data_IF_194692170246
#
_entry.id   IF_194692170246
#
_cell.length_a   1.000
_cell.length_b   1.000
_cell.length_c   1.000
_cell.angle_alpha   90.00
_cell.angle_beta   90.00
_cell.angle_gamma   90.00
#
_symmetry.space_group_name_H-M   'P 1'
#
loop_
_entity.id
_entity.type
_entity.pdbx_description
1 polymer ?
#
# COMPACT_ATOMS: atom_id res chain seq x y z
N UNK A 1 1.65 14.89 18.31
CA UNK A 1 3.33 14.80 19.54
C UNK A 1 4.42 15.56 18.70
N UNK A 2 4.15 16.18 17.44
CA UNK A 2 5.13 17.37 17.07
C UNK A 2 5.94 18.44 17.91
N UNK A 3 6.97 18.35 18.43
CA UNK A 3 7.45 19.37 19.51
C UNK A 3 7.36 20.55 18.84
N UNK A 4 6.65 21.75 19.26
CA UNK A 4 6.47 23.09 18.58
C UNK A 4 7.83 23.87 19.21
N UNK A 5 8.59 23.67 19.69
CA UNK A 5 9.94 24.04 19.54
C UNK A 5 11.02 22.83 20.07
N UNK A 6 12.08 22.97 19.20
CA UNK A 6 13.33 22.36 19.61
C UNK A 6 14.79 22.83 19.78
N UNK A 7 15.64 22.75 20.46
CA UNK A 7 16.92 23.03 20.84
C UNK A 7 17.78 23.60 19.02
N UNK A 8 17.63 22.53 18.51
CA UNK A 8 18.23 22.59 17.08
C UNK A 8 17.81 24.12 16.67
N UNK A 9 18.57 25.45 15.85
CA UNK A 9 18.49 26.45 15.47
C UNK A 9 18.16 26.37 13.39
N UNK A 10 19.32 25.30 13.35
CA UNK A 10 19.39 24.84 12.07
C UNK A 10 18.27 24.66 10.94
N UNK A 11 18.44 24.54 9.55
CA UNK A 11 17.98 23.86 8.65
C UNK A 11 17.52 22.08 9.04
N UNK A 12 16.26 21.59 9.66
CA UNK A 12 15.67 20.26 9.78
C UNK A 12 15.17 19.57 8.73
N UNK A 13 15.27 18.81 7.92
CA UNK A 13 14.81 18.17 7.57
C UNK A 13 14.63 16.44 7.82
N UNK A 14 13.55 16.18 8.29
CA UNK A 14 13.25 14.22 8.91
C UNK A 14 11.88 13.76 7.92
N UNK A 15 11.80 12.36 7.80
CA UNK A 15 11.06 11.72 7.08
C UNK A 15 10.34 11.16 8.39
N UNK A 16 9.01 10.69 8.43
CA UNK A 16 8.19 10.21 9.34
C UNK A 16 6.52 9.69 8.99
N UNK A 17 6.37 8.84 9.64
CA UNK A 17 5.01 8.28 9.40
C UNK A 17 4.35 8.60 10.36
N UNK A 18 2.64 9.70 9.55
CA UNK A 18 1.54 9.93 10.37
C UNK A 18 0.57 8.74 11.02
N UNK A 19 0.28 8.35 12.27
CA UNK A 19 -0.38 7.20 12.70
C UNK A 19 -1.61 7.71 13.51
N UNK A 20 -2.90 6.48 13.60
CA UNK A 20 -3.41 6.54 14.10
C UNK A 20 -3.98 5.30 15.01
N UNK A 21 -3.25 5.19 16.69
CA UNK A 21 -3.66 4.13 17.08
C UNK A 21 -5.42 3.27 17.24
N UNK A 22 -4.81 2.25 17.28
CA UNK A 22 -5.96 1.17 17.49
C UNK A 22 -7.05 1.59 18.41
N UNK A 23 -6.70 2.26 19.53
CA UNK A 23 -7.79 2.39 20.63
C UNK A 23 -7.72 3.99 20.43
N UNK A 24 -7.75 4.89 19.67
CA UNK A 24 -8.11 5.70 18.86
C UNK A 24 -9.10 6.12 18.08
N UNK A 25 -8.71 4.94 17.17
CA UNK A 25 -9.67 4.79 16.30
C UNK A 25 -10.82 4.10 16.48
N UNK A 26 -10.87 3.17 17.54
CA UNK A 26 -11.73 2.56 18.29
C UNK A 26 -13.20 3.61 18.88
N UNK A 27 -12.68 4.75 19.26
CA UNK A 27 -13.20 6.10 20.64
C UNK A 27 -13.70 6.27 19.30
N UNK A 28 -13.48 6.91 18.28
CA UNK A 28 -13.43 7.87 17.35
C UNK A 28 -14.73 6.94 16.46
N UNK A 29 -14.78 5.94 16.28
CA UNK A 29 -15.93 5.09 15.46
C UNK A 29 -17.05 4.99 16.33
N UNK A 30 -16.72 4.47 17.71
CA UNK A 30 -18.01 4.59 18.58
C UNK A 30 -18.57 6.08 18.61
N UNK A 31 -18.03 7.07 18.40
CA UNK A 31 -18.81 8.32 17.95
C UNK A 31 -19.42 8.76 16.72
N UNK A 32 -19.27 7.73 15.93
CA UNK A 32 -19.97 8.04 14.65
C UNK A 32 -21.29 6.97 14.58
N UNK A 33 -22.23 7.92 14.64
CA UNK A 33 -23.92 6.82 14.35
C UNK A 33 -24.10 6.31 13.74
N UNK A 34 -23.91 6.50 12.35
CA UNK A 34 -23.82 6.40 11.13
C UNK A 34 -22.79 5.17 11.30
N UNK A 35 -23.77 3.91 11.08
CA UNK A 35 -22.39 2.75 10.91
C UNK A 35 -21.38 2.53 9.11
N UNK A 36 -22.52 2.74 8.46
CA UNK A 36 -21.70 2.91 6.47
C UNK A 36 -20.68 4.16 7.17
N UNK A 37 -20.88 4.90 7.86
CA UNK A 37 -20.36 6.02 7.59
C UNK A 37 -18.45 6.17 8.68
N UNK A 38 -18.56 4.89 9.36
CA UNK A 38 -17.54 4.41 10.13
C UNK A 38 -16.13 4.45 9.37
N UNK A 39 -15.28 4.77 9.53
CA UNK A 39 -14.05 4.26 9.23
C UNK A 39 -13.73 2.76 8.95
N UNK A 40 -12.72 1.98 7.88
CA UNK A 40 -12.85 0.96 7.94
C UNK A 40 -11.55 0.49 8.96
N UNK A 41 -10.30 1.11 8.51
CA UNK A 41 -9.17 0.89 8.95
C UNK A 41 -8.56 2.72 9.69
N UNK A 42 -7.77 2.17 10.75
CA UNK A 42 -6.66 3.58 10.97
C UNK A 42 -5.93 4.13 10.04
N UNK A 43 -5.66 3.35 9.07
CA UNK A 43 -4.77 3.90 7.98
C UNK A 43 -5.76 4.89 7.19
N UNK A 44 -6.70 4.95 6.58
CA UNK A 44 -7.78 5.68 5.99
C UNK A 44 -8.16 7.00 7.19
N UNK A 45 -8.47 6.43 7.80
CA UNK A 45 -8.87 7.60 9.05
C UNK A 45 -7.45 8.83 9.50
N UNK A 46 -6.28 8.17 9.29
CA UNK A 46 -4.60 9.46 9.46
C UNK A 46 -4.97 10.07 8.14
N UNK A 47 -4.89 9.22 7.22
CA UNK A 47 -4.96 9.70 5.73
C UNK A 47 -6.03 10.99 5.81
N UNK A 48 -7.15 10.95 6.14
CA UNK A 48 -8.42 11.74 5.94
C UNK A 48 -7.46 12.95 6.96
N UNK A 49 -7.49 12.59 8.55
CA UNK A 49 -7.10 13.37 9.45
C UNK A 49 -6.05 14.74 8.96
N UNK A 50 -4.55 13.74 8.37
CA UNK A 50 -3.90 14.67 8.15
C UNK A 50 -4.26 16.08 6.84
N UNK A 51 -5.41 15.76 6.50
CA UNK A 51 -5.74 16.43 5.29
C UNK A 51 -6.88 17.62 5.57
N UNK A 52 -7.49 17.44 6.78
CA UNK A 52 -8.43 18.35 7.58
C UNK A 52 -7.83 19.79 7.39
N UNK A 53 -8.96 20.89 6.84
CA UNK A 53 -8.26 22.17 7.03
C UNK A 53 -8.42 22.47 8.16
N UNK A 54 -9.44 21.73 8.77
CA UNK A 54 -9.62 22.56 10.73
C UNK A 54 -8.95 21.51 11.61
N UNK A 55 -8.14 22.07 12.02
CA UNK A 55 -6.62 21.34 12.90
C UNK A 55 -6.92 20.99 14.25
N UNK A 56 -8.17 21.30 15.08
CA UNK A 56 -8.55 21.01 15.94
C UNK A 56 -9.57 19.60 15.42
N UNK A 57 -9.72 18.92 14.97
CA UNK A 57 -10.28 18.03 14.40
C UNK A 57 -9.18 17.19 14.02
N UNK A 58 -7.77 17.50 13.75
CA UNK A 58 -6.68 16.64 13.89
C UNK A 58 -6.45 16.45 15.53
N UNK A 59 -6.44 17.34 15.97
CA UNK A 59 -6.21 17.35 17.56
C UNK A 59 -6.60 16.19 18.31
N UNK A 60 -7.80 16.28 18.34
CA UNK A 60 -8.81 15.62 18.74
C UNK A 60 -8.58 13.83 18.41
N UNK A 61 -8.10 13.92 16.92
CA UNK A 61 -8.37 12.51 16.75
C UNK A 61 -6.87 11.39 16.97
N UNK A 62 -5.74 12.44 17.59
CA UNK A 62 -4.76 11.95 18.33
C UNK A 62 -3.96 11.43 17.49
N UNK A 63 -3.90 12.41 16.09
CA UNK A 63 -2.65 12.13 15.38
C UNK A 63 -1.28 11.83 15.69
N UNK A 64 -0.50 10.75 15.80
CA UNK A 64 1.22 10.85 16.34
C UNK A 64 1.67 10.64 15.12
N UNK A 65 3.10 11.06 15.26
CA UNK A 65 4.08 11.02 14.03
C UNK A 65 5.32 10.43 14.79
N UNK A 66 5.74 9.84 13.93
CA UNK A 66 6.91 8.64 14.24
C UNK A 66 7.94 8.55 13.47
N UNK A 67 9.14 9.57 13.92
CA UNK A 67 10.72 9.66 12.45
C UNK A 67 11.16 8.96 12.12
N UNK A 68 11.48 8.38 11.08
CA UNK A 68 11.87 7.35 10.66
C UNK A 68 13.45 7.52 9.95
N UNK A 69 13.93 8.81 9.82
CA UNK A 69 14.39 9.21 9.00
C UNK A 69 14.85 10.08 8.81
N UNK A 70 16.50 10.93 9.10
CA UNK A 70 16.77 12.23 9.25
C UNK A 70 17.55 12.67 7.58
N UNK A 71 17.05 13.84 7.61
CA UNK A 71 17.39 14.00 5.54
C UNK A 71 18.58 15.09 5.58
N UNK A 72 17.87 16.24 7.02
CA UNK A 72 19.46 17.32 6.81
C UNK A 72 19.07 17.24 8.18
N UNK A 73 20.27 17.85 8.62
CA UNK A 73 20.55 18.77 9.84
C UNK A 73 22.20 19.60 9.33
N UNK A 74 21.89 20.68 9.44
CA UNK A 74 22.98 21.59 9.05
C UNK A 74 23.76 21.41 9.91
N UNK A 75 25.01 21.43 9.93
CA UNK A 75 26.33 21.53 10.95
C UNK A 75 26.50 20.70 11.92
N UNK A 76 25.49 19.48 12.22
CA UNK A 76 26.14 18.51 13.01
C UNK A 76 26.48 17.27 12.24
N UNK A 77 27.40 16.78 13.05
CA UNK A 77 27.90 15.84 12.96
C UNK A 77 27.58 14.45 13.35
N UNK A 78 27.14 13.24 13.30
CA UNK A 78 26.40 11.92 13.38
C UNK A 78 27.35 10.62 13.16
N UNK A 79 29.11 11.38 12.98
CA UNK A 79 30.03 10.16 13.28
C UNK A 79 29.64 8.95 12.15
N UNK A 80 28.92 9.50 10.87
CA UNK A 80 28.35 8.33 10.20
C UNK A 80 27.70 7.07 10.45
N UNK A 81 26.83 7.57 11.51
CA UNK A 81 25.92 6.56 12.14
C UNK A 81 24.50 7.16 11.94
N UNK A 82 23.40 6.36 11.11
CA UNK A 82 22.21 6.36 11.33
C UNK A 82 21.43 6.28 12.98
N UNK A 83 21.99 5.19 13.67
CA UNK A 83 21.52 5.28 15.31
C UNK A 83 22.01 6.61 15.80
N UNK A 84 23.10 7.22 15.34
CA UNK A 84 23.37 9.06 16.40
C UNK A 84 21.84 9.57 15.83
N UNK A 85 21.51 9.96 14.58
CA UNK A 85 20.81 10.60 13.83
C UNK A 85 19.70 10.66 14.56
N UNK A 86 19.27 9.13 14.94
CA UNK A 86 17.63 8.61 15.48
C UNK A 86 17.93 9.14 17.07
N UNK A 87 19.23 8.99 17.66
CA UNK A 87 19.43 9.25 19.26
C UNK A 87 19.18 10.94 19.11
N UNK A 88 19.86 11.40 18.34
CA UNK A 88 19.69 12.79 17.99
C UNK A 88 18.41 13.14 17.92
N UNK A 89 17.33 13.01 17.01
CA UNK A 89 15.98 13.52 17.01
C UNK A 89 15.69 12.98 18.18
N UNK A 90 15.41 12.43 18.95
CA UNK A 90 15.13 11.57 19.94
C UNK A 90 14.84 13.24 21.23
N UNK A 91 16.40 13.52 21.32
CA UNK A 91 17.36 14.67 21.81
C UNK A 91 16.39 15.85 21.67
N UNK A 92 15.94 16.09 20.48
CA UNK A 92 15.57 16.97 20.06
C UNK A 92 13.84 17.20 19.91
N UNK A 93 13.16 16.22 21.34
CA UNK A 93 12.24 15.55 21.54
C UNK A 93 10.91 15.32 20.23
N UNK A 94 11.73 14.89 19.07
CA UNK A 94 10.44 13.86 18.16
C UNK A 94 10.11 12.38 18.75
N UNK A 95 9.57 11.82 18.75
CA UNK A 95 9.29 10.12 18.73
C UNK A 95 9.82 10.03 17.54
N UNK A 96 10.72 8.60 17.70
CA UNK A 96 11.24 7.65 16.35
C UNK A 96 10.70 6.66 16.89
N UNK A 97 10.24 5.72 15.43
CA UNK A 97 10.65 4.54 15.26
C UNK A 97 10.77 3.41 16.01
N UNK A 98 10.35 2.47 16.58
CA UNK A 98 11.24 1.47 17.13
C UNK A 98 12.22 0.87 16.30
N UNK A 99 13.51 1.17 16.74
CA UNK A 99 14.67 0.09 16.19
C UNK A 99 15.77 -0.41 17.10
N UNK A 100 16.71 -1.21 16.68
CA UNK A 100 17.61 -2.24 16.83
C UNK A 100 18.48 -1.79 16.01
N UNK A 101 20.31 -2.04 16.81
CA UNK A 101 21.37 -2.28 15.86
C UNK A 101 21.78 -3.49 16.37
N UNK A 102 21.85 -4.13 15.01
CA UNK A 102 21.58 -5.74 14.64
C UNK A 102 23.12 -6.01 13.95
N UNK A 103 24.00 -6.99 14.16
CA UNK A 103 24.57 -7.35 13.11
C UNK A 103 24.31 -8.69 12.52
N UNK A 104 24.99 -9.30 11.64
CA UNK A 104 24.76 -10.53 10.72
C UNK A 104 24.20 -11.50 11.74
N UNK A 105 24.74 -11.38 12.73
CA UNK A 105 24.57 -12.62 14.01
C UNK A 105 23.06 -12.54 14.65
N UNK A 106 23.12 -11.50 15.17
CA UNK A 106 21.76 -10.85 15.78
C UNK A 106 20.39 -10.15 14.97
N UNK A 107 20.66 -10.81 13.74
CA UNK A 107 19.60 -10.07 12.66
C UNK A 107 18.33 -10.77 12.91
N UNK A 108 18.71 -12.65 13.18
CA UNK A 108 17.06 -13.10 13.36
C UNK A 108 16.49 -13.36 14.41
N UNK A 109 17.62 -12.80 15.09
CA UNK A 109 16.58 -12.80 16.75
C UNK A 109 15.78 -11.39 16.71
N UNK A 110 16.43 -10.38 16.51
CA UNK A 110 15.70 -8.96 16.25
C UNK A 110 14.38 -9.28 15.44
N UNK A 111 14.41 -9.94 14.44
CA UNK A 111 13.59 -10.23 13.65
C UNK A 111 12.17 -11.14 14.46
N UNK A 112 12.39 -12.30 14.70
CA UNK A 112 11.66 -12.41 15.85
C UNK A 112 11.31 -11.90 17.24
N UNK A 113 12.35 -10.63 17.55
CA UNK A 113 11.61 -10.10 18.49
C UNK A 113 10.49 -8.83 18.32
N UNK A 114 10.65 -8.88 16.52
CA UNK A 114 9.49 -7.10 16.09
C UNK A 114 8.48 -8.58 15.81
N UNK A 115 8.81 -9.52 15.22
CA UNK A 115 7.70 -10.42 14.85
C UNK A 115 6.37 -10.73 16.26
N UNK A 116 6.98 -10.97 17.23
CA UNK A 116 6.63 -10.86 18.67
C UNK A 116 5.43 -9.07 19.37
N UNK A 117 6.71 -8.35 19.22
CA UNK A 117 5.47 -7.25 19.39
C UNK A 117 4.15 -6.74 18.35
N UNK A 118 4.18 -7.42 17.56
CA UNK A 118 3.10 -6.71 16.20
C UNK A 118 2.02 -7.26 16.67
N UNK A 119 1.75 -8.05 17.50
CA UNK A 119 0.52 -8.66 18.27
C UNK A 119 0.02 -7.19 19.63
N UNK A 120 1.56 -6.48 19.98
CA UNK A 120 0.92 -5.25 20.71
C UNK A 120 1.14 -4.19 20.47
N UNK A 121 1.38 -3.90 19.52
CA UNK A 121 1.40 -2.64 18.87
C UNK A 121 0.37 -2.14 18.76
N UNK A 122 0.46 -0.22 19.09
CA UNK A 122 -1.29 -0.05 19.17
C UNK A 122 -1.45 0.44 17.51
N UNK A 123 -0.74 0.32 16.86
CA UNK A 123 -1.05 1.17 15.58
C UNK A 123 -0.79 -0.30 14.51
N UNK A 124 -1.33 -0.43 12.94
CA UNK A 124 -0.80 -1.67 12.26
C UNK A 124 0.99 -1.02 12.16
N UNK A 125 1.37 -2.50 11.74
CA UNK A 125 2.65 -2.54 10.93
C UNK A 125 2.52 -3.57 9.97
N UNK A 126 3.46 -3.23 8.59
CA UNK A 126 3.59 -4.31 7.46
C UNK A 126 4.58 -5.20 7.76
N UNK A 127 5.78 -4.94 8.49
CA UNK A 127 7.16 -5.14 8.41
C UNK A 127 8.35 -4.42 8.89
N UNK A 128 9.07 -4.54 8.48
CA UNK A 128 10.25 -4.34 9.42
C UNK A 128 11.36 -3.60 8.04
N UNK A 129 12.06 -2.47 8.44
CA UNK A 129 13.03 -2.08 7.41
C UNK A 129 14.34 -1.96 8.11
N UNK A 130 15.26 -3.31 7.31
CA UNK A 130 16.82 -2.97 7.57
C UNK A 130 17.35 -2.27 6.84
N UNK A 131 18.24 -1.51 7.51
CA UNK A 131 19.28 -0.66 6.95
C UNK A 131 20.58 -0.42 7.33
N UNK A 132 21.62 -0.03 6.51
CA UNK A 132 22.66 -0.03 6.54
C UNK A 132 23.20 1.39 8.06
N UNK A 133 23.86 1.23 8.94
CA UNK A 133 24.21 1.83 9.85
C UNK A 133 25.17 3.12 9.28
N UNK A 134 25.79 2.36 9.07
CA UNK A 134 26.98 3.24 8.33
C UNK A 134 26.25 3.87 6.83
N UNK A 135 26.20 5.18 7.35
CA UNK A 135 25.63 6.09 6.06
C UNK A 135 26.36 6.26 4.94
N UNK A 136 27.66 6.14 4.70
CA UNK A 136 29.05 6.73 3.56
C UNK A 136 28.44 5.28 2.75
N UNK A 137 28.86 4.02 3.53
CA UNK A 137 28.36 3.06 2.59
C UNK A 137 26.82 2.73 2.51
N UNK A 138 26.25 3.19 2.92
CA UNK A 138 24.89 2.85 2.37
C UNK A 138 24.89 3.83 1.31
N UNK A 139 25.12 5.10 1.17
CA UNK A 139 24.87 5.76 0.11
C UNK A 139 26.13 5.08 -1.22
N UNK A 140 26.67 4.71 -1.01
CA UNK A 140 27.92 4.23 -1.90
C UNK A 140 27.03 2.79 -2.86
N UNK A 141 26.17 2.58 -2.17
CA UNK A 141 25.23 1.40 -3.06
C UNK A 141 24.40 1.94 -4.00
N UNK A 142 24.63 3.21 -3.71
CA UNK A 142 23.60 3.68 -5.04
C UNK A 142 21.92 3.83 -5.12
N UNK A 143 21.25 3.84 -6.25
CA UNK A 143 20.19 3.82 -6.32
C UNK A 143 19.47 2.80 -7.19
N UNK A 144 18.04 2.31 -7.54
CA UNK A 144 17.58 1.64 -8.37
C UNK A 144 16.50 3.25 -9.25
N UNK A 145 16.02 3.06 -10.26
CA UNK A 145 14.62 3.98 -10.33
C UNK A 145 13.87 4.44 -9.60
N UNK A 146 13.44 3.65 -8.77
CA UNK A 146 12.82 4.15 -7.67
C UNK A 146 13.35 4.19 -6.20
N UNK A 147 13.74 3.29 -5.36
CA UNK A 147 14.48 3.19 -4.74
C UNK A 147 16.05 2.57 -4.48
N UNK A 148 16.98 3.71 -2.98
CA UNK A 148 18.18 3.36 -2.57
C UNK A 148 18.38 1.64 -2.44
N UNK A 149 19.49 1.83 -2.57
CA UNK A 149 19.78 0.11 -2.00
C UNK A 149 20.51 0.46 -0.65
N UNK A 150 20.54 0.90 0.14
CA UNK A 150 20.62 1.00 1.45
C UNK A 150 19.70 0.42 2.38
N UNK A 151 18.90 -0.20 1.99
CA UNK A 151 17.88 -0.55 2.89
C UNK A 151 16.87 -2.17 1.97
N UNK A 152 16.83 -2.56 3.28
CA UNK A 152 15.82 -3.93 2.41
C UNK A 152 14.83 -3.82 3.48
N UNK A 153 13.21 -4.42 2.74
CA UNK A 153 12.01 -4.25 3.06
C UNK A 153 11.68 -5.88 3.59
N UNK A 154 11.57 -6.65 5.15
CA UNK A 154 10.63 -7.82 5.55
C UNK A 154 9.51 -7.53 5.67
N UNK A 155 8.55 -7.87 4.82
CA UNK A 155 7.06 -8.01 4.99
C UNK A 155 6.46 -9.31 5.83
N UNK A 156 5.58 -8.77 6.97
CA UNK A 156 5.44 -9.95 7.48
C UNK A 156 4.02 -10.52 6.41
N UNK A 157 4.11 -11.90 6.73
CA UNK A 157 3.03 -12.77 5.86
C UNK A 157 1.25 -11.83 6.24
N UNK A 158 1.04 -11.65 4.73
CA UNK A 158 -0.11 -11.14 4.65
C UNK A 158 -1.09 -12.16 4.78
N UNK A 159 -2.22 -11.73 5.93
CA UNK A 159 -3.47 -12.59 6.22
C UNK A 159 -4.08 -12.88 4.81
N UNK A 160 -4.77 -14.61 4.98
CA UNK A 160 -5.15 -14.79 3.50
C UNK A 160 -6.46 -15.19 3.72
N UNK A 161 -7.68 -14.94 2.84
CA UNK A 161 -8.74 -15.58 2.88
C UNK A 161 -9.07 -16.44 1.85
N UNK A 162 -9.50 -17.67 2.04
CA UNK A 162 -10.25 -18.09 1.11
C UNK A 162 -11.89 -18.25 0.69
N UNK A 163 -12.08 -17.70 -0.45
CA UNK A 163 -13.19 -17.79 -1.53
C UNK A 163 -13.22 -18.19 -2.61
N UNK A 164 -14.71 -17.99 -3.42
CA UNK A 164 -14.79 -18.64 -4.37
C UNK A 164 -14.96 -17.42 -5.38
N UNK A 165 -14.53 -17.61 -6.83
CA UNK A 165 -14.62 -16.84 -7.70
C UNK A 165 -15.66 -16.66 -8.75
N UNK A 166 -16.63 -15.56 -8.21
CA UNK A 166 -18.04 -15.27 -9.12
C UNK A 166 -18.12 -15.10 -10.68
N UNK A 167 -16.79 -13.71 -10.70
CA UNK A 167 -17.06 -13.05 -11.76
C UNK A 167 -15.56 -12.68 -12.29
N UNK A 168 -15.56 -12.43 -13.79
CA UNK A 168 -14.30 -11.59 -14.25
C UNK A 168 -14.87 -10.00 -14.52
N UNK A 169 -14.65 -9.23 -14.16
CA UNK A 169 -15.53 -7.90 -14.66
C UNK A 169 -14.29 -7.33 -15.71
N UNK A 170 -14.61 -7.13 -16.60
CA UNK A 170 -13.39 -6.03 -17.51
C UNK A 170 -13.72 -4.45 -17.96
N UNK A 171 -13.20 -4.29 -17.44
CA UNK A 171 -13.17 -2.59 -17.10
C UNK A 171 -12.16 -1.91 -18.54
N UNK A 172 -12.44 -1.26 -19.36
CA UNK A 172 -11.54 -0.44 -20.16
C UNK A 172 -11.10 1.13 -19.33
N UNK A 173 -10.04 0.93 -19.39
CA UNK A 173 -9.37 2.32 -18.86
C UNK A 173 -9.12 3.49 -20.00
N UNK A 174 -8.70 4.39 -19.18
CA UNK A 174 -8.81 5.74 -20.21
C UNK A 174 -7.94 5.79 -21.28
N UNK A 175 -6.85 5.19 -21.50
CA UNK A 175 -5.76 4.52 -22.58
C UNK A 175 -6.39 3.36 -23.48
N UNK A 176 -7.76 2.78 -23.32
CA UNK A 176 -7.95 1.76 -23.99
C UNK A 176 -7.57 0.32 -23.50
N UNK A 177 -6.64 0.16 -22.55
CA UNK A 177 -6.80 -0.92 -21.87
C UNK A 177 -7.79 -1.57 -20.74
N UNK A 178 -8.25 -2.67 -21.48
CA UNK A 178 -9.28 -3.48 -20.49
C UNK A 178 -8.18 -4.42 -19.78
N UNK A 179 -8.69 -4.21 -18.05
CA UNK A 179 -8.28 -5.00 -17.36
C UNK A 179 -9.49 -5.50 -16.26
N UNK A 180 -8.40 -6.95 -16.42
CA UNK A 180 -9.96 -7.84 -15.71
C UNK A 180 -9.60 -7.50 -13.76
N UNK A 181 -10.76 -7.72 -13.80
CA UNK A 181 -11.13 -7.71 -11.81
C UNK A 181 -11.58 -9.10 -11.83
N UNK A 182 -11.47 -9.72 -10.50
CA UNK A 182 -12.49 -10.63 -9.93
C UNK A 182 -13.23 -10.16 -8.74
N UNK A 183 -14.57 -10.46 -9.20
CA UNK A 183 -15.72 -10.97 -8.11
C UNK A 183 -15.94 -12.17 -7.60
N UNK A 184 -15.60 -11.95 -6.07
CA UNK A 184 -15.93 -13.13 -5.52
C UNK A 184 -16.07 -13.12 -4.29
N UNK A 185 -17.20 -14.17 -3.47
CA UNK A 185 -17.92 -14.02 -2.22
C UNK A 185 -17.49 -13.27 -1.61
N UNK A 186 -17.93 -12.54 -0.88
CA UNK A 186 -17.60 -11.64 0.33
C UNK A 186 -16.93 -12.35 1.16
N UNK A 187 -15.48 -12.01 1.87
CA UNK A 187 -14.55 -12.08 2.99
C UNK A 187 -14.26 -11.19 3.52
N UNK A 188 -13.74 -11.18 4.93
CA UNK A 188 -13.32 -10.38 5.87
C UNK A 188 -11.67 -10.73 5.80
N UNK A 189 -11.05 -9.41 5.40
CA UNK A 189 -9.35 -9.56 5.19
C UNK A 189 -8.81 -7.93 6.10
N UNK A 190 -8.07 -8.37 7.06
CA UNK A 190 -7.57 -6.94 8.11
C UNK A 190 -8.65 -6.03 8.49
N UNK A 191 -9.86 -6.78 9.19
CA UNK A 191 -10.84 -5.62 9.67
C UNK A 191 -11.59 -5.65 8.85
N UNK A 192 -11.28 -5.67 7.60
CA UNK A 192 -12.84 -4.90 6.19
C UNK A 192 -13.13 -6.36 5.43
N UNK A 193 -14.62 -5.80 4.82
CA UNK A 193 -15.03 -6.73 3.94
C UNK A 193 -14.88 -6.20 2.70
N UNK A 194 -14.05 -7.42 1.41
CA UNK A 194 -13.95 -7.60 0.50
C UNK A 194 -14.61 -8.33 -0.73
N UNK A 195 -14.52 -8.00 -1.76
CA UNK A 195 -15.35 -8.94 -2.42
C UNK A 195 -14.60 -8.54 -4.06
N UNK A 196 -13.40 -7.88 -4.05
CA UNK A 196 -13.27 -7.71 -5.54
C UNK A 196 -11.69 -7.36 -5.19
N UNK A 197 -11.00 -7.98 -6.09
CA UNK A 197 -9.08 -7.37 -6.80
C UNK A 197 -8.92 -7.48 -8.42
N UNK A 198 -7.92 -6.54 -8.05
CA UNK A 198 -7.41 -6.52 -9.81
C UNK A 198 -6.48 -7.81 -9.64
N UNK A 199 -6.51 -8.19 -10.97
CA UNK A 199 -6.13 -9.48 -11.68
C UNK A 199 -5.08 -8.69 -12.39
N UNK A 200 -4.72 -7.85 -12.78
CA UNK A 200 -3.83 -6.64 -13.22
C UNK A 200 -3.99 -6.25 -14.67
N UNK A 201 -3.53 -7.80 -15.42
CA UNK A 201 -3.51 -8.21 -16.80
C UNK A 201 -3.91 -10.07 -17.34
N UNK A 202 -3.73 -9.90 -17.95
CA UNK A 202 -4.41 -11.66 -19.11
C UNK A 202 -3.28 -12.74 -18.91
N UNK A 203 -1.89 -11.70 -18.53
CA UNK A 203 -0.53 -13.20 -17.82
C UNK A 203 -0.78 -13.28 -16.56
N UNK A 204 -1.00 -12.49 -15.79
CA UNK A 204 -1.49 -13.25 -14.49
C UNK A 204 -2.75 -13.80 -14.40
N UNK A 205 -3.91 -13.33 -15.22
CA UNK A 205 -5.02 -14.38 -14.84
C UNK A 205 -5.03 -16.08 -15.62
N UNK A 206 -4.04 -16.07 -16.81
CA UNK A 206 -3.55 -17.37 -16.84
C UNK A 206 -2.49 -18.03 -16.23
N UNK A 207 -1.80 -17.24 -15.73
CA UNK A 207 -0.49 -17.93 -14.73
C UNK A 207 -1.43 -18.59 -13.82
N UNK A 208 -2.28 -17.61 -12.78
CA UNK A 208 -3.23 -17.87 -12.02
C UNK A 208 -3.89 -19.27 -12.25
N UNK A 209 -4.53 -19.05 -14.03
CA UNK A 209 -5.18 -20.60 -14.18
C UNK A 209 -6.90 -20.49 -13.90
N UNK A 210 -7.01 -18.51 -13.72
CA UNK A 210 -8.02 -18.58 -12.76
C UNK A 210 -9.17 -18.77 -14.20
N UNK A 211 -10.43 -19.26 -13.57
CA UNK A 211 -11.83 -19.43 -13.62
C UNK A 211 -12.41 -19.73 -13.09
N UNK A 212 -14.43 -19.09 -13.47
CA UNK A 212 -15.42 -18.84 -12.67
C UNK A 212 -15.52 -20.70 -11.91
N UNK A 213 -15.91 -19.90 -10.67
CA UNK A 213 -15.93 -20.69 -9.58
C UNK A 213 -15.18 -21.52 -9.13
N UNK A 214 -13.71 -20.96 -9.54
CA UNK A 214 -12.30 -21.26 -8.65
C UNK A 214 -12.74 -21.22 -7.15
N UNK A 215 -12.07 -22.03 -6.00
CA UNK A 215 -11.69 -21.65 -4.84
C UNK A 215 -10.23 -20.69 -4.91
N UNK A 216 -10.29 -19.69 -4.23
CA UNK A 216 -9.28 -18.73 -4.54
C UNK A 216 -8.52 -18.06 -3.33
N UNK A 217 -7.17 -18.02 -2.70
CA UNK A 217 -6.91 -17.21 -1.40
C UNK A 217 -6.72 -15.49 -1.85
N UNK A 218 -7.16 -14.95 -1.50
CA UNK A 218 -7.16 -13.53 -1.33
C UNK A 218 -5.98 -13.11 -0.28
N UNK A 219 -5.90 -11.85 -0.35
CA UNK A 219 -5.23 -11.13 0.84
C UNK A 219 -4.79 -9.47 -0.12
N UNK A 220 -4.22 -9.19 1.37
CA UNK A 220 -4.42 -7.08 1.12
C UNK A 220 -2.90 -6.92 0.74
N UNK A 221 -2.24 -6.57 -0.21
CA UNK A 221 -1.12 -5.78 -0.85
C UNK A 221 -0.91 -4.84 0.24
N UNK A 222 0.07 -4.16 1.02
CA UNK A 222 0.23 -3.12 1.78
C UNK A 222 -1.40 -2.92 2.78
N UNK A 223 -1.77 -4.05 3.13
CA UNK A 223 -2.78 -3.87 4.27
C UNK A 223 -4.03 -3.17 3.08
N UNK A 224 -3.80 -2.76 2.06
CA UNK A 224 -4.93 -1.71 1.44
C UNK A 224 -5.53 -2.43 0.19
N UNK A 225 -4.79 -3.18 -0.80
CA UNK A 225 -5.27 -3.60 -2.05
C UNK A 225 -5.64 -4.80 -2.14
N UNK A 226 -6.65 -5.47 -2.25
CA UNK A 226 -7.14 -6.89 -1.95
C UNK A 226 -6.41 -7.31 -3.71
N UNK A 227 -5.60 -8.60 -3.77
CA UNK A 227 -5.39 -9.73 -4.54
C UNK A 227 -4.93 -10.76 -4.43
N UNK A 228 -5.14 -11.63 -5.27
CA UNK A 228 -5.50 -12.78 -5.67
C UNK A 228 -4.07 -13.61 -5.29
N UNK A 229 -3.20 -14.33 -4.17
CA UNK A 229 -2.45 -15.08 -3.92
C UNK A 229 -2.00 -15.91 -4.78
N UNK A 230 -3.44 -17.27 -4.84
CA UNK A 230 -3.38 -18.09 -4.81
C UNK A 230 -4.68 -18.69 -5.98
N UNK A 231 -4.48 -19.72 -6.58
CA UNK A 231 -5.76 -20.37 -6.92
C UNK A 231 -5.79 -22.15 -6.94
N UNK A 232 -6.64 -22.35 -6.26
CA UNK A 232 -6.46 -24.05 -5.65
C UNK A 232 -7.25 -24.92 -6.56
N UNK A 233 -7.94 -24.48 -7.43
CA UNK A 233 -8.59 -25.09 -8.49
C UNK A 233 -8.39 -25.71 -9.57
N UNK A 234 -7.78 -24.04 -10.33
CA UNK A 234 -7.12 -23.91 -11.57
C UNK A 234 -8.26 -24.48 -12.73
N UNK A 235 -8.92 -23.84 -12.94
CA UNK A 235 -9.92 -24.82 -13.72
C UNK A 235 -9.76 -23.60 -15.05
N UNK A 236 -8.87 -23.09 -15.27
CA UNK A 236 -8.37 -22.58 -16.36
C UNK A 236 -9.02 -20.82 -17.05
N UNK A 237 -8.56 -20.62 -17.97
CA UNK A 237 -8.89 -18.97 -18.71
C UNK A 237 -10.02 -19.71 -19.23
N UNK A 238 -11.17 -19.12 -19.77
CA UNK A 238 -12.21 -19.35 -20.52
C UNK A 238 -12.66 -18.17 -21.28
N UNK A 239 -13.06 -16.87 -20.58
CA UNK A 239 -13.54 -15.95 -20.72
C UNK A 239 -12.91 -14.98 -21.65
N UNK A 240 -12.22 -14.48 -22.49
CA UNK A 240 -11.49 -13.47 -22.62
C UNK A 240 -12.13 -12.66 -23.71
N UNK A 241 -12.88 -11.49 -23.28
CA UNK A 241 -13.89 -11.02 -24.56
C UNK A 241 -13.21 -10.64 -25.04
N UNK A 242 -13.61 -11.13 -26.86
CA UNK A 242 -13.21 -10.43 -28.44
C UNK A 242 -13.89 -8.82 -28.59
N UNK A 243 -14.97 -8.54 -27.53
CA UNK A 243 -15.94 -7.53 -28.05
C UNK A 243 -15.29 -6.57 -26.77
N UNK A 244 -15.56 -5.35 -26.54
CA UNK A 244 -15.50 -4.47 -25.29
C UNK A 244 -16.74 -4.41 -25.13
N UNK A 245 -16.68 -4.82 -23.27
CA UNK A 245 -18.05 -4.41 -22.83
C UNK A 245 -18.40 -3.26 -22.88
N UNK A 246 -17.99 -2.33 -22.86
CA UNK A 246 -17.84 -0.38 -22.49
C UNK A 246 -18.38 -0.22 -24.47
N UNK A 247 -18.04 -0.54 -25.17
CA UNK A 247 -18.06 0.05 -26.51
C UNK A 247 -18.34 -0.66 -27.92
N UNK A 248 -18.48 -1.85 -27.65
CA UNK A 248 -18.59 -2.76 -28.43
C UNK A 248 -17.37 -2.99 -29.66
N UNK A 249 -16.40 -2.49 -29.39
CA UNK A 249 -15.32 -2.27 -30.25
C UNK A 249 -14.62 -3.96 -29.79
N UNK A 250 -13.91 -3.73 -31.17
CA UNK A 250 -13.32 -5.54 -31.66
C UNK A 250 -12.19 -5.32 -30.47
N UNK A 251 -11.66 -6.28 -29.66
CA UNK A 251 -10.13 -6.52 -28.71
C UNK A 251 -9.30 -7.10 -29.19
N UNK A 252 -7.83 -6.80 -28.95
CA UNK A 252 -6.89 -7.50 -29.26
C UNK A 252 -6.17 -7.44 -27.85
N UNK A 253 -5.06 -8.96 -28.14
CA UNK A 253 -4.23 -8.71 -26.85
C UNK A 253 -2.95 -8.38 -27.33
N UNK A 254 -2.36 -8.00 -27.32
CA UNK A 254 -1.10 -6.88 -27.06
C UNK A 254 -0.16 -6.90 -25.56
N UNK A 255 0.93 -7.46 -26.13
CA UNK A 255 1.99 -7.75 -24.83
C UNK A 255 1.14 -7.98 -23.50
N UNK A 256 0.50 -8.90 -23.27
CA UNK A 256 -0.25 -9.29 -21.95
C UNK A 256 -1.19 -8.82 -21.71
N UNK A 257 -1.88 -7.82 -22.40
CA UNK A 257 -2.58 -6.64 -21.67
C UNK A 257 -3.97 -7.31 -23.15
N UNK A 258 -5.06 -7.19 -22.52
CA UNK A 258 -6.73 -6.57 -23.45
C UNK A 258 -6.57 -5.14 -23.68
N UNK A 259 -6.20 -4.79 -25.36
CA UNK A 259 -6.83 -3.57 -25.28
C UNK A 259 -7.47 -3.54 -26.76
N UNK A 260 -7.91 -2.26 -26.95
CA UNK A 260 -9.42 -1.94 -27.84
C UNK A 260 -8.96 -1.93 -29.08
N UNK A 261 -9.06 -2.62 -29.70
CA UNK A 261 -8.92 -2.27 -31.26
C UNK A 261 -9.15 -0.97 -31.83
N UNK A 262 -8.19 0.71 -32.36
CA UNK A 262 -8.71 1.29 -33.08
C UNK A 262 -9.47 1.25 -33.92
N UNK A 263 -10.67 1.52 -33.93
CA UNK A 263 -12.07 1.93 -34.57
C UNK A 263 -11.80 2.75 -35.37
N UNK A 264 -11.98 3.31 -36.26
CA UNK A 264 -11.81 4.91 -37.02
C UNK A 264 -13.29 5.52 -36.57
N UNK A 265 -14.05 5.12 -35.42
CA UNK A 265 -15.31 5.43 -35.40
C UNK A 265 -16.18 5.40 -34.06
N UNK A 266 -15.27 5.77 -32.85
CA UNK A 266 -15.29 6.11 -31.48
C UNK A 266 -16.24 7.27 -31.60
N UNK A 267 -17.66 7.46 -31.76
CA UNK A 267 -18.42 8.61 -31.51
C UNK A 267 -18.53 8.65 -29.73
N UNK A 268 -17.94 9.85 -29.47
CA UNK A 268 -18.18 9.93 -27.92
C UNK A 268 -19.51 9.67 -27.99
N UNK A 269 -20.05 9.06 -26.74
CA UNK A 269 -21.02 8.73 -26.20
C UNK A 269 -20.81 9.96 -25.28
N UNK A 270 -21.91 10.76 -24.65
CA UNK A 270 -21.42 11.79 -23.72
C UNK A 270 -22.75 11.34 -23.10
N UNK A 271 -22.13 10.70 -21.90
CA UNK A 271 -23.24 10.82 -19.99
C UNK A 271 -22.15 9.79 -19.75
N UNK A 272 -21.62 10.10 -18.52
CA UNK A 272 -20.93 9.71 -17.41
C UNK A 272 -19.33 8.88 -17.46
N UNK A 273 -20.16 8.25 -18.67
CA UNK A 273 -18.85 6.68 -19.48
C UNK A 273 -17.57 7.28 -19.31
N UNK A 274 -16.80 7.42 -19.28
CA UNK A 274 -15.34 7.34 -19.70
C UNK A 274 -15.13 6.92 -21.09
N UNK A 275 -14.28 7.78 -22.15
CA UNK A 275 -14.66 7.46 -23.32
C UNK A 275 -13.05 6.42 -23.24
N UNK A 276 -13.68 5.59 -24.30
CA UNK A 276 -12.37 4.52 -24.98
C UNK A 276 -11.55 5.32 -25.97
N UNK A 277 -10.57 5.70 -25.54
CA UNK A 277 -9.39 6.37 -26.34
C UNK A 277 -8.80 5.44 -27.26
N UNK A 278 -8.97 5.45 -28.39
CA UNK A 278 -7.29 4.47 -28.96
C UNK A 278 -5.98 5.17 -28.90
N UNK A 279 -5.44 5.31 -27.89
CA UNK A 279 -3.69 5.56 -28.19
C UNK A 279 -3.05 4.41 -28.97
N UNK A 280 -2.62 4.20 -30.26
CA UNK A 280 -1.70 4.32 -30.77
C UNK A 280 -0.53 4.45 -30.91
N UNK A 281 0.66 4.08 -29.92
CA UNK A 281 1.67 4.78 -29.76
C UNK A 281 2.51 4.05 -31.01
N UNK A 282 2.80 4.65 -31.79
CA UNK A 282 3.82 4.02 -33.16
C UNK A 282 5.56 3.88 -32.37
#
# INVERSE_FOLDING_TARGET
NLPLQIPYQGELILRGEAVIGYKDFERINEQIEDVDARYKNPRNLCSGSVRQLNNEITAKRHVRFYAFSLVKAEGVNFANSRQQQMEWLKDQGFEVVEYRVVTSDTLDEAMEYFATQIEHNDFPSDGLVALYDDIAYGDSLGRTAKFPRNAFAFKWADEMAETTLEEIEWSPSRTGLINPVAIFTLVELEGSTVSRASVHNISIMRKLALGIGDRIKVYKANMIIPQIGENLTKSGVKDIPEICPACGGKTVIEMWNLCIAATRNVRRRQSKDLPCLSAVMR
#
